data_IF_964196077375
#
_entry.id   IF_964196077375
#
_cell.length_a   1.000
_cell.length_b   1.000
_cell.length_c   1.000
_cell.angle_alpha   90.00
_cell.angle_beta   90.00
_cell.angle_gamma   90.00
#
_symmetry.space_group_name_H-M   'P 1'
#
loop_
_entity.id
_entity.type
_entity.pdbx_description
1 polymer ?
#
# COMPACT_ATOMS: atom_id res chain seq x y z
N UNK A 1 9.55 0.57 -29.00
CA UNK A 1 10.23 0.51 -28.22
C UNK A 1 10.34 1.33 -26.87
N UNK A 2 10.87 0.14 -25.52
CA UNK A 2 10.10 1.39 -24.63
C UNK A 2 11.67 2.39 -24.06
N UNK A 3 10.59 3.37 -23.55
CA UNK A 3 11.34 4.60 -22.93
C UNK A 3 12.56 3.84 -22.23
N UNK A 4 13.69 4.13 -21.61
CA UNK A 4 14.75 3.54 -20.33
C UNK A 4 13.98 4.16 -19.06
N UNK A 5 13.38 5.74 -19.52
CA UNK A 5 12.33 5.94 -18.17
C UNK A 5 11.31 5.30 -17.61
N UNK A 6 10.70 4.40 -18.31
CA UNK A 6 9.26 4.10 -18.40
C UNK A 6 9.93 2.48 -17.46
N UNK A 7 11.07 1.85 -18.36
CA UNK A 7 11.89 0.68 -17.48
C UNK A 7 11.91 1.00 -16.39
N UNK A 8 12.84 2.32 -15.93
CA UNK A 8 13.00 2.39 -14.59
C UNK A 8 12.37 2.60 -13.12
N UNK A 9 11.24 3.45 -13.84
CA UNK A 9 9.59 3.27 -13.26
C UNK A 9 8.91 2.18 -12.81
N UNK A 10 9.54 1.11 -13.96
CA UNK A 10 8.21 -0.21 -14.29
C UNK A 10 9.33 -0.97 -12.45
N UNK A 11 10.65 -0.46 -13.06
CA UNK A 11 11.55 -1.73 -11.67
C UNK A 11 11.75 -1.10 -10.73
N UNK A 12 11.73 0.02 -10.28
CA UNK A 12 11.63 0.91 -9.19
C UNK A 12 9.77 0.31 -8.21
N UNK A 13 9.08 0.33 -8.73
CA UNK A 13 7.58 0.02 -8.51
C UNK A 13 8.17 -1.30 -8.25
N UNK A 14 8.20 -2.06 -9.20
CA UNK A 14 8.31 -3.33 -8.80
C UNK A 14 8.87 -4.24 -7.63
N UNK A 15 9.91 -3.82 -7.49
CA UNK A 15 11.10 -3.75 -6.52
C UNK A 15 10.33 -2.75 -4.70
N UNK A 16 9.60 -2.07 -4.73
CA UNK A 16 8.77 -1.44 -3.96
C UNK A 16 7.36 -2.57 -3.21
N UNK A 17 7.03 -2.88 -4.81
CA UNK A 17 5.82 -4.05 -4.23
C UNK A 17 6.32 -5.66 -3.91
N UNK A 18 7.59 -5.76 -4.72
CA UNK A 18 8.32 -6.87 -4.06
C UNK A 18 8.40 -7.37 -2.46
N UNK A 19 9.41 -6.00 -2.34
CA UNK A 19 9.68 -5.60 -0.59
C UNK A 19 8.48 -5.92 0.35
N UNK A 20 7.32 -5.13 -0.07
CA UNK A 20 6.29 -5.29 0.95
C UNK A 20 5.68 -6.74 0.94
N UNK A 21 5.39 -7.16 -0.68
CA UNK A 21 5.10 -8.68 -0.63
C UNK A 21 5.97 -9.60 0.11
N UNK A 22 7.16 -9.53 0.07
CA UNK A 22 8.33 -10.55 0.84
C UNK A 22 8.02 -10.24 2.53
N UNK A 23 7.54 -9.10 2.98
CA UNK A 23 7.34 -8.55 4.23
C UNK A 23 8.66 -8.74 4.69
N UNK A 24 9.45 -7.46 3.67
CA UNK A 24 10.77 -6.87 4.51
C UNK A 24 10.55 -5.98 5.57
N UNK A 25 11.68 -5.86 6.52
CA UNK A 25 11.48 -4.97 7.94
C UNK A 25 11.27 -3.60 6.86
N UNK A 26 11.02 -2.97 8.16
CA UNK A 26 10.12 -1.48 7.61
C UNK A 26 11.44 -0.31 7.07
N UNK A 27 12.90 -0.58 7.49
CA UNK A 27 13.88 0.17 6.85
C UNK A 27 14.42 -0.02 5.38
N UNK A 28 14.36 -1.10 4.97
CA UNK A 28 14.18 -1.69 3.55
C UNK A 28 12.71 -1.36 3.09
N UNK A 29 11.80 -0.91 3.22
CA UNK A 29 10.53 -0.67 2.80
C UNK A 29 10.46 0.59 2.36
N UNK A 30 10.86 1.65 3.08
CA UNK A 30 11.08 2.83 3.29
C UNK A 30 12.52 3.75 2.74
N UNK A 31 13.43 2.63 2.82
CA UNK A 31 14.25 3.04 1.63
C UNK A 31 14.23 3.40 0.49
N UNK A 32 12.67 2.39 -0.04
CA UNK A 32 12.78 3.08 -1.85
C UNK A 32 11.47 4.41 -1.81
N UNK A 33 11.48 5.00 -0.73
CA UNK A 33 10.85 6.52 -0.41
C UNK A 33 12.23 7.63 -1.09
N UNK A 34 11.88 8.99 -1.22
CA UNK A 34 12.98 9.74 -1.67
C UNK A 34 13.28 10.52 -0.75
N UNK A 35 14.40 10.90 -0.23
CA UNK A 35 15.22 11.79 0.70
C UNK A 35 15.22 13.25 0.06
N UNK A 36 15.17 13.42 -1.02
CA UNK A 36 15.00 14.91 -1.42
C UNK A 36 14.47 16.01 -1.23
N UNK A 37 13.10 15.35 -0.61
CA UNK A 37 11.84 16.25 -0.13
C UNK A 37 11.09 15.11 0.57
N UNK A 38 9.48 16.11 1.21
CA UNK A 38 8.81 15.28 2.04
C UNK A 38 8.08 14.25 1.19
N UNK A 39 8.17 13.05 1.48
CA UNK A 39 7.16 11.85 0.55
C UNK A 39 6.23 11.92 1.54
N UNK A 40 4.95 11.15 1.05
CA UNK A 40 3.79 11.38 1.43
C UNK A 40 3.01 9.63 1.66
N UNK A 41 2.15 9.23 2.33
CA UNK A 41 1.54 8.38 2.37
C UNK A 41 -0.19 8.36 2.13
N UNK A 42 -0.70 7.71 1.60
CA UNK A 42 -2.29 8.09 1.70
C UNK A 42 -2.97 6.90 1.58
N UNK A 43 -4.04 6.07 2.83
CA UNK A 43 -4.64 5.06 2.39
C UNK A 43 -6.13 5.86 2.55
N UNK A 44 -6.68 5.71 1.30
CA UNK A 44 -7.87 6.58 0.55
C UNK A 44 -9.30 5.49 1.12
N UNK A 45 -10.00 6.55 2.18
CA UNK A 45 -11.28 5.85 3.24
C UNK A 45 -11.59 6.77 4.00
N UNK A 46 -13.34 6.16 4.38
CA UNK A 46 -13.26 7.35 5.70
C UNK A 46 -12.85 6.97 6.90
N UNK A 47 -12.06 8.51 7.51
CA UNK A 47 -11.35 8.49 8.62
C UNK A 47 -11.87 7.95 9.45
N UNK A 48 -13.01 8.11 10.21
CA UNK A 48 -13.82 7.17 10.85
C UNK A 48 -13.66 5.73 10.95
N UNK A 49 -13.24 4.92 10.13
CA UNK A 49 -13.41 3.65 10.15
C UNK A 49 -12.14 2.74 10.10
N UNK A 50 -10.94 3.53 10.56
CA UNK A 50 -9.96 2.68 10.74
C UNK A 50 -8.25 4.60 10.79
N UNK A 51 -7.30 3.74 11.58
CA UNK A 51 -6.05 4.76 12.13
C UNK A 51 -5.66 5.23 10.77
N UNK A 52 -5.46 4.12 9.75
CA UNK A 52 -4.43 4.86 8.43
C UNK A 52 -5.23 5.06 7.62
N UNK A 53 -6.71 5.41 7.72
CA UNK A 53 -7.58 5.67 6.37
C UNK A 53 -7.99 7.19 6.74
N UNK A 54 -7.99 7.97 5.46
CA UNK A 54 -7.99 8.78 4.61
C UNK A 54 -7.29 10.46 5.50
N UNK A 55 -6.02 10.41 5.72
CA UNK A 55 -5.64 10.94 6.10
C UNK A 55 -3.65 10.97 5.82
N UNK A 56 -3.21 11.63 5.53
CA UNK A 56 -1.76 11.90 4.49
C UNK A 56 -1.33 11.64 5.70
N UNK A 57 0.15 10.75 5.93
CA UNK A 57 1.51 10.90 6.65
C UNK A 57 2.24 11.48 5.80
N UNK A 58 3.07 12.58 5.95
CA UNK A 58 3.81 13.25 5.37
C UNK A 58 5.29 13.21 5.93
N UNK A 59 6.27 13.16 4.93
CA UNK A 59 7.65 12.72 5.53
C UNK A 59 8.18 11.82 6.30
N UNK A 60 9.31 11.28 6.47
CA UNK A 60 10.22 9.90 6.82
C UNK A 60 9.21 9.08 8.40
N UNK A 61 9.30 10.30 9.29
CA UNK A 61 8.77 9.52 10.61
C UNK A 61 7.69 9.11 10.33
N UNK A 62 6.40 9.74 9.30
CA UNK A 62 5.18 9.69 9.48
C UNK A 62 4.42 8.15 8.63
N UNK A 63 5.85 8.27 8.01
CA UNK A 63 5.66 7.38 6.72
C UNK A 63 6.05 5.37 7.73
N UNK A 64 7.11 5.96 8.29
CA UNK A 64 7.49 5.04 8.95
C UNK A 64 6.29 4.64 10.01
N UNK A 65 5.75 5.28 11.25
CA UNK A 65 4.76 5.27 11.68
C UNK A 65 3.53 5.08 10.97
N UNK A 66 3.29 4.85 10.15
CA UNK A 66 2.18 4.40 9.01
C UNK A 66 2.49 3.05 8.68
N UNK A 67 3.56 2.53 7.94
CA UNK A 67 3.94 1.12 8.48
C UNK A 67 4.06 0.24 9.57
N UNK A 68 4.45 0.57 10.68
CA UNK A 68 4.26 -0.06 12.03
C UNK A 68 2.65 0.67 12.49
N UNK A 69 2.14 0.95 11.99
CA UNK A 69 0.21 1.02 12.12
C UNK A 69 0.04 -0.39 11.70
N UNK A 70 -0.13 -0.30 10.39
CA UNK A 70 -0.24 -1.03 9.45
C UNK A 70 0.19 -2.41 10.16
N UNK A 71 1.58 -3.05 9.97
CA UNK A 71 2.19 -4.04 10.73
C UNK A 71 1.68 -4.69 11.88
N UNK A 72 1.11 -3.46 13.06
CA UNK A 72 0.55 -3.82 14.36
C UNK A 72 -1.00 -4.43 14.16
N UNK A 73 -1.46 -3.93 12.97
CA UNK A 73 -2.97 -4.14 12.96
C UNK A 73 -3.53 -5.77 12.20
N UNK A 74 -2.36 -5.49 11.23
CA UNK A 74 -2.93 -6.50 9.66
C UNK A 74 -1.72 -7.36 9.85
N UNK A 75 -2.05 -8.54 9.52
CA UNK A 75 -1.02 -9.46 8.97
C UNK A 75 -1.73 -9.96 7.45
N UNK A 76 -0.16 -10.46 6.53
CA UNK A 76 -0.88 -10.76 5.59
C UNK A 76 -0.45 -12.04 4.29
N UNK A 77 -1.08 -12.96 3.91
CA UNK A 77 -0.27 -13.92 2.84
C UNK A 77 -0.59 -13.95 1.60
N UNK A 78 0.17 -14.35 0.65
CA UNK A 78 -0.03 -14.82 -1.11
C UNK A 78 0.04 -13.40 -1.30
N UNK A 79 0.70 -12.37 -0.84
CA UNK A 79 0.64 -10.98 -1.80
C UNK A 79 1.38 -11.05 -3.13
N UNK A 80 0.27 -10.31 -4.17
CA UNK A 80 0.99 -10.78 -5.56
C UNK A 80 0.46 -8.91 -6.02
N UNK A 81 1.40 -8.64 -6.66
CA UNK A 81 0.95 -7.40 -7.76
C UNK A 81 1.58 -7.42 -9.34
N UNK A 82 0.59 -6.95 -9.84
CA UNK A 82 -0.01 -7.32 -11.27
C UNK A 82 -0.59 -5.98 -12.21
N UNK A 83 -0.96 -6.15 -13.48
CA UNK A 83 -1.28 -4.87 -13.90
C UNK A 83 -0.75 -3.63 -14.02
N UNK A 84 0.58 -3.43 -13.85
CA UNK A 84 1.40 -1.97 -13.76
C UNK A 84 0.98 -1.17 -15.01
N UNK A 85 0.47 -0.50 -15.04
CA UNK A 85 0.45 1.12 -15.83
C UNK A 85 1.08 2.21 -15.46
N UNK A 86 2.18 2.36 -16.69
CA UNK A 86 3.85 3.13 -16.35
C UNK A 86 3.11 4.77 -16.86
N UNK A 87 3.14 5.57 -16.31
CA UNK A 87 3.26 7.31 -17.05
C UNK A 87 3.97 8.23 -17.05
N UNK A 88 5.05 8.39 -17.39
CA UNK A 88 6.01 8.40 -17.94
C UNK A 88 6.23 10.40 -18.10
N UNK A 89 4.95 10.71 -18.68
CA UNK A 89 5.11 12.47 -17.98
C UNK A 89 4.49 12.75 -16.91
N UNK A 90 3.98 12.03 -16.10
CA UNK A 90 3.78 12.00 -14.43
C UNK A 90 4.68 11.91 -13.61
N UNK A 91 5.45 10.99 -14.33
CA UNK A 91 6.39 10.22 -13.05
C UNK A 91 5.77 9.28 -12.71
N UNK A 92 4.51 8.51 -12.65
CA UNK A 92 3.92 7.33 -11.70
C UNK A 92 3.71 6.32 -12.50
N UNK A 93 3.61 5.01 -11.70
CA UNK A 93 3.04 3.99 -11.50
C UNK A 93 1.80 3.96 -11.04
N UNK A 94 0.81 3.08 -11.57
CA UNK A 94 -0.64 2.56 -10.71
C UNK A 94 -0.14 1.01 -11.20
N UNK A 95 -0.86 0.12 -10.13
CA UNK A 95 -0.95 -1.37 -10.32
C UNK A 95 -1.69 -1.77 -9.17
N UNK A 96 -2.32 -3.43 -9.40
CA UNK A 96 -3.39 -3.62 -8.63
C UNK A 96 -2.57 -4.68 -8.00
N UNK A 97 -2.74 -4.72 -6.64
CA UNK A 97 -2.42 -5.86 -5.49
C UNK A 97 -3.55 -7.05 -5.32
N UNK A 98 -3.28 -7.93 -5.07
CA UNK A 98 -3.81 -9.01 -4.46
C UNK A 98 -3.58 -9.30 -2.51
N UNK A 99 -3.98 -9.78 -1.89
CA UNK A 99 -3.27 -10.43 -0.60
C UNK A 99 -4.48 -10.96 -0.26
N UNK A 100 -4.64 -12.29 1.04
CA UNK A 100 -5.60 -12.27 2.03
C UNK A 100 -4.91 -12.02 3.49
N UNK A 101 -5.51 -10.78 3.55
CA UNK A 101 -5.61 -9.90 4.70
C UNK A 101 -6.23 -10.32 6.13
N UNK A 102 -5.42 -10.18 7.52
CA UNK A 102 -5.78 -10.71 8.46
C UNK A 102 -6.32 -9.73 9.87
N UNK A 103 -6.72 -9.82 10.41
CA UNK A 103 -7.25 -8.24 11.67
C UNK A 103 -6.50 -9.16 12.74
N UNK A 104 -5.46 -8.76 13.02
CA UNK A 104 -4.78 -9.50 14.30
C UNK A 104 -5.87 -9.65 15.45
N UNK A 105 -6.01 -8.46 15.95
CA UNK A 105 -6.97 -8.44 17.17
C UNK A 105 -8.17 -9.90 17.51
N UNK A 106 -8.88 -9.73 16.27
CA UNK A 106 -10.09 -10.53 15.81
C UNK A 106 -9.74 -12.11 15.20
N UNK A 107 -8.77 -11.81 14.21
CA UNK A 107 -8.64 -13.13 13.61
C UNK A 107 -9.42 -13.35 12.26
N UNK A 108 -10.05 -12.17 12.16
CA UNK A 108 -11.29 -12.11 10.74
C UNK A 108 -10.46 -11.77 9.94
N UNK A 109 -10.36 -12.76 8.16
CA UNK A 109 -9.49 -12.76 6.84
C UNK A 109 -10.54 -11.91 5.93
N UNK A 110 -10.02 -11.36 5.27
CA UNK A 110 -10.52 -11.42 3.64
C UNK A 110 -9.83 -11.53 2.88
N UNK A 111 -10.22 -12.00 1.74
CA UNK A 111 -9.73 -11.79 0.01
C UNK A 111 -9.55 -10.33 -0.21
N UNK A 112 -8.23 -9.52 -0.80
CA UNK A 112 -8.45 -8.08 -0.90
C UNK A 112 -8.07 -7.97 -2.83
N UNK A 113 -8.68 -7.09 -3.26
CA UNK A 113 -8.07 -6.58 -4.25
C UNK A 113 -7.97 -4.86 -4.05
N UNK A 114 -6.82 -4.56 -4.19
CA UNK A 114 -6.71 -3.27 -3.67
C UNK A 114 -5.61 -2.44 -5.41
N UNK A 115 -5.73 -0.99 -5.37
CA UNK A 115 -4.60 -0.11 -6.35
C UNK A 115 -3.73 0.29 -5.66
N UNK A 116 -2.61 0.49 -5.76
CA UNK A 116 -1.58 1.17 -5.51
C UNK A 116 -1.23 2.35 -6.90
N UNK A 117 -1.26 3.56 -6.52
CA UNK A 117 -0.42 5.01 -7.25
C UNK A 117 0.82 5.24 -6.35
N UNK A 118 1.91 5.31 -6.99
CA UNK A 118 3.05 5.64 -6.77
C UNK A 118 3.68 6.47 -8.08
N UNK A 119 4.01 8.08 -7.22
CA UNK A 119 4.91 9.05 -7.73
C UNK A 119 6.11 8.88 -7.51
N UNK A 120 7.09 9.04 -8.38
CA UNK A 120 8.67 9.32 -8.15
C UNK A 120 9.30 10.45 -9.06
N UNK A 121 10.13 10.82 -8.09
CA UNK A 121 11.36 11.94 -8.65
C UNK A 121 12.02 11.42 -9.83
N UNK A 122 13.27 11.85 -10.18
CA UNK A 122 14.26 11.97 -11.32
C UNK A 122 15.09 10.58 -10.65
N UNK A 123 15.16 10.62 -9.66
CA UNK A 123 16.31 9.08 -9.48
C UNK A 123 15.43 7.78 -9.34
N UNK A 124 13.98 7.98 -9.95
CA UNK A 124 12.99 6.71 -9.57
C UNK A 124 12.71 6.38 -8.07
N UNK A 125 12.93 7.41 -7.06
CA UNK A 125 12.35 7.15 -5.35
C UNK A 125 10.81 7.66 -5.40
N UNK A 126 10.36 6.91 -4.38
CA UNK A 126 8.86 7.12 -4.46
C UNK A 126 8.74 8.68 -3.67
N UNK A 127 8.07 9.60 -3.97
CA UNK A 127 7.78 10.80 -3.76
C UNK A 127 6.05 10.38 -2.83
N UNK A 128 4.78 10.07 -3.48
CA UNK A 128 3.83 9.82 -2.95
C UNK A 128 3.34 8.28 -3.24
N UNK A 129 3.00 7.96 -2.07
CA UNK A 129 2.43 6.44 -1.85
C UNK A 129 0.66 6.14 -1.60
N UNK A 130 0.00 6.22 -2.73
CA UNK A 130 -1.58 6.07 -2.77
C UNK A 130 -2.14 4.72 -2.42
N UNK A 131 -2.94 4.28 -1.86
CA UNK A 131 -3.55 3.38 -2.06
C UNK A 131 -5.30 3.44 -1.81
N UNK A 132 -5.75 2.56 -2.26
CA UNK A 132 -7.52 2.24 -2.71
C UNK A 132 -7.30 0.98 -1.73
N UNK A 133 -8.17 0.64 -1.15
CA UNK A 133 -8.24 -0.71 -0.33
C UNK A 133 -10.03 -0.78 0.12
N UNK A 134 -10.10 -1.90 0.24
CA UNK A 134 -11.32 -2.47 0.83
C UNK A 134 -12.11 -2.00 2.53
N UNK A 135 -11.64 -0.65 2.57
CA UNK A 135 -11.98 -0.39 3.86
C UNK A 135 -13.24 -0.67 4.58
N UNK A 136 -14.02 -1.21 4.03
CA UNK A 136 -15.33 -1.92 4.54
C UNK A 136 -14.97 -3.28 5.38
N UNK A 137 -14.60 -3.76 4.14
CA UNK A 137 -13.60 -5.66 4.97
C UNK A 137 -13.01 -4.92 6.23
N UNK A 138 -12.05 -4.44 5.93
CA UNK A 138 -11.00 -3.83 7.25
C UNK A 138 -11.62 -3.52 8.31
N UNK A 139 -12.74 -2.33 8.20
CA UNK A 139 -13.44 -2.17 9.36
C UNK A 139 -14.39 -3.37 10.04
N UNK A 140 -15.44 -4.04 9.08
CA UNK A 140 -15.68 -5.07 10.34
C UNK A 140 -14.95 -6.07 10.48
N UNK A 141 -14.27 -6.60 10.11
CA UNK A 141 -12.74 -7.04 9.96
C UNK A 141 -12.20 -6.89 11.57
N UNK A 142 -12.03 -5.37 11.88
CA UNK A 142 -11.87 -4.67 13.00
C UNK A 142 -12.28 -5.11 14.29
N UNK A 143 -13.77 -5.17 14.06
CA UNK A 143 -14.84 -5.36 15.13
C UNK A 143 -14.95 -6.61 15.03
N UNK A 144 -14.87 -7.51 14.61
CA UNK A 144 -14.87 -9.16 14.49
C UNK A 144 -16.67 -9.27 13.81
N UNK A 145 -16.94 -8.21 12.74
CA UNK A 145 -18.56 -8.40 12.50
C UNK A 145 -18.26 -9.12 10.84
N UNK A 146 -17.03 -9.21 10.65
CA UNK A 146 -17.16 -9.46 8.93
C UNK A 146 -17.24 -11.25 8.49
N UNK A 147 -17.34 -11.69 9.14
CA UNK A 147 -17.77 -13.23 8.76
C UNK A 147 -19.84 -13.44 9.37
N UNK A 148 -20.18 -12.39 10.41
CA UNK A 148 -21.63 -12.44 10.37
C UNK A 148 -22.29 -11.60 8.78
N UNK A 149 -21.92 -10.94 9.06
CA UNK A 149 -22.20 -10.10 7.46
C UNK A 149 -22.67 -10.86 6.00
N UNK A 150 -21.33 -11.92 5.99
CA UNK A 150 -20.83 -12.49 5.05
C UNK A 150 -22.11 -13.95 5.02
N UNK A 151 -22.51 -14.25 6.33
CA UNK A 151 -23.28 -15.45 6.30
C UNK A 151 -24.76 -15.03 6.02
N UNK A 152 -25.40 -13.94 5.89
CA UNK A 152 -26.48 -13.67 5.28
C UNK A 152 -26.52 -12.85 3.47
N UNK A 153 -25.41 -13.15 2.89
CA UNK A 153 -25.25 -13.14 1.61
C UNK A 153 -25.97 -14.56 1.18
#
# INVERSE_FOLDING_TARGET
MTSPRRTRLLSSAQSFCNSFAENKDIETITSHFTLTHQPSVIEHGEPSLGPFLGKPHVGMDAIKSYFETIASLLSYENMKFSEFVVDTESSRVACKGKAKFTWKSTSESWDETFAYMLDFDDECKITDYQVWADSGAAYLASKGRLNEVRKDQ
#
